data_IF_521501177562
#
_entry.id   IF_521501177562
#
_cell.length_a   1.000
_cell.length_b   1.000
_cell.length_c   1.000
_cell.angle_alpha   90.00
_cell.angle_beta   90.00
_cell.angle_gamma   90.00
#
_symmetry.space_group_name_H-M   'P 1'
#
loop_
_entity.id
_entity.type
_entity.pdbx_description
1 polymer ?
#
# COMPACT_ATOMS: atom_id res chain seq x y z
N UNK A 1 -17.52 -4.78 25.26
CA UNK A 1 -17.45 -5.40 24.19
C UNK A 1 -16.17 -6.37 23.65
N UNK A 2 -16.50 -7.41 23.96
CA UNK A 2 -15.46 -8.88 24.03
C UNK A 2 -14.90 -8.49 22.11
N UNK A 3 -13.71 -8.21 22.80
CA UNK A 3 -12.82 -8.66 21.02
C UNK A 3 -12.18 -9.53 21.50
N UNK A 4 -12.69 -10.52 20.48
CA UNK A 4 -11.53 -11.85 20.04
C UNK A 4 -10.53 -11.70 20.07
N UNK A 5 -9.90 -12.63 20.78
CA UNK A 5 -7.96 -12.94 20.82
C UNK A 5 -7.82 -13.25 19.29
N UNK A 6 -7.21 -12.35 18.89
CA UNK A 6 -6.34 -12.50 17.41
C UNK A 6 -4.95 -13.13 17.17
N UNK A 7 -4.85 -14.63 17.35
CA UNK A 7 -3.59 -15.01 17.41
C UNK A 7 -3.26 -16.14 16.45
N UNK A 8 -2.43 -15.42 15.28
CA UNK A 8 -2.47 -16.38 14.17
C UNK A 8 -1.03 -15.84 13.17
N UNK A 9 -0.09 -15.44 14.19
CA UNK A 9 0.74 -14.90 13.74
C UNK A 9 2.06 -16.23 13.39
N UNK A 10 1.52 -17.34 13.56
CA UNK A 10 2.60 -18.05 13.90
C UNK A 10 2.52 -18.86 12.15
N UNK A 11 1.66 -19.17 11.38
CA UNK A 11 1.09 -20.08 10.57
C UNK A 11 2.31 -19.37 9.21
N UNK A 12 1.63 -17.72 9.63
CA UNK A 12 1.86 -17.43 7.86
C UNK A 12 3.61 -16.81 7.75
N UNK A 13 3.65 -17.13 9.06
CA UNK A 13 5.91 -16.55 9.10
C UNK A 13 6.48 -17.81 8.26
N UNK A 14 5.95 -19.40 8.21
CA UNK A 14 6.68 -19.65 7.63
C UNK A 14 6.73 -19.97 6.45
N UNK A 15 5.37 -19.37 5.52
CA UNK A 15 4.70 -19.46 4.56
C UNK A 15 5.23 -18.06 3.39
N UNK A 16 5.57 -16.80 3.87
CA UNK A 16 5.49 -15.80 3.60
C UNK A 16 6.94 -14.59 3.77
N UNK A 17 7.43 -14.04 3.18
CA UNK A 17 8.83 -13.31 3.31
C UNK A 17 8.51 -12.18 4.11
N UNK A 18 9.39 -12.23 5.18
CA UNK A 18 9.52 -10.30 5.50
C UNK A 18 10.27 -9.51 4.26
N UNK A 19 8.99 -9.05 4.06
CA UNK A 19 9.68 -7.44 2.99
C UNK A 19 10.77 -6.63 3.53
N UNK A 20 11.10 -6.19 2.84
CA UNK A 20 12.08 -4.69 3.27
C UNK A 20 11.43 -3.72 3.25
N UNK A 21 11.75 -2.93 4.12
CA UNK A 21 11.23 -1.68 3.88
C UNK A 21 12.49 -0.22 3.40
N UNK A 22 12.50 0.14 2.44
CA UNK A 22 13.35 1.08 1.50
C UNK A 22 13.36 2.56 1.85
N UNK A 23 14.69 3.19 1.25
CA UNK A 23 14.20 4.57 1.55
C UNK A 23 15.60 5.42 0.67
N UNK A 24 15.10 6.69 0.16
CA UNK A 24 15.92 6.70 -1.11
C UNK A 24 16.44 8.54 -0.24
N UNK A 25 17.87 8.97 -0.39
CA UNK A 25 18.12 10.58 -0.29
C UNK A 25 17.28 11.39 -1.29
N UNK A 26 17.39 10.57 -2.29
CA UNK A 26 16.81 11.29 -3.31
C UNK A 26 15.14 11.63 -3.75
N UNK A 27 14.56 10.48 -3.30
CA UNK A 27 13.15 11.19 -2.99
C UNK A 27 13.22 11.78 -1.66
N UNK A 28 13.56 12.09 -0.97
CA UNK A 28 13.63 13.42 0.04
C UNK A 28 13.84 13.99 -0.54
N UNK A 29 15.07 14.50 -1.49
CA UNK A 29 15.21 16.15 -1.99
C UNK A 29 14.37 16.64 -2.68
N UNK A 30 13.65 15.32 -3.57
CA UNK A 30 12.16 15.98 -4.23
C UNK A 30 11.10 16.02 -3.67
N UNK A 31 10.80 15.60 -2.31
CA UNK A 31 9.34 15.48 -1.74
C UNK A 31 9.38 16.55 -0.84
N UNK A 32 10.81 16.85 -0.11
CA UNK A 32 10.78 17.13 1.20
C UNK A 32 10.35 16.30 2.38
N UNK A 33 10.31 15.35 2.45
CA UNK A 33 9.61 14.52 3.53
C UNK A 33 10.37 13.18 3.41
N UNK A 34 10.94 12.15 4.60
CA UNK A 34 11.10 10.71 5.06
C UNK A 34 10.11 9.75 4.40
N UNK A 35 10.11 9.02 3.12
CA UNK A 35 9.80 8.48 2.45
C UNK A 35 10.25 7.01 3.14
N UNK A 36 9.26 5.70 3.65
CA UNK A 36 9.19 4.49 4.06
C UNK A 36 9.08 3.43 2.74
N UNK A 37 9.52 2.87 2.07
CA UNK A 37 8.14 1.97 1.00
C UNK A 37 9.00 0.93 1.65
N UNK A 38 7.63 0.28 2.18
CA UNK A 38 7.37 -0.87 2.17
C UNK A 38 6.95 -2.07 1.13
N UNK A 39 8.26 -2.89 0.51
CA UNK A 39 8.05 -3.19 -0.49
C UNK A 39 7.12 -4.85 -0.79
N UNK A 40 6.28 -4.79 -0.87
CA UNK A 40 5.05 -6.55 -0.60
C UNK A 40 5.36 -6.54 -2.38
N UNK A 41 6.37 -5.85 -3.18
CA UNK A 41 6.58 -6.53 -4.22
C UNK A 41 7.10 -7.92 -4.08
N UNK A 42 7.98 -7.90 -3.30
CA UNK A 42 9.40 -9.28 -3.00
C UNK A 42 8.65 -10.35 -2.00
N UNK A 43 7.22 -9.95 -2.03
CA UNK A 43 6.35 -11.54 -1.82
C UNK A 43 6.42 -12.26 -2.72
N UNK A 44 6.58 -13.54 -2.16
CA UNK A 44 5.74 -15.05 -2.85
C UNK A 44 4.89 -14.72 -3.58
N UNK A 45 5.19 -14.82 -5.45
CA UNK A 45 4.26 -14.21 -6.04
C UNK A 45 3.77 -13.31 -6.12
N UNK A 46 5.16 -11.90 -5.91
CA UNK A 46 5.24 -10.77 -6.83
C UNK A 46 4.15 -9.40 -6.18
N UNK A 47 3.51 -10.10 -5.14
CA UNK A 47 2.41 -9.36 -4.97
C UNK A 47 1.69 -9.15 -3.48
N UNK A 48 1.16 -8.67 -3.10
CA UNK A 48 0.59 -8.23 -1.76
C UNK A 48 -1.04 -9.29 -1.40
N UNK A 49 -1.34 -10.06 -3.10
CA UNK A 49 -2.74 -10.83 -2.71
C UNK A 49 -2.13 -12.11 -2.39
N UNK A 50 -0.90 -12.16 -2.31
CA UNK A 50 -0.53 -13.67 -1.86
C UNK A 50 -0.97 -14.18 -0.03
N UNK A 51 -0.89 -13.07 0.58
CA UNK A 51 -1.22 -13.34 1.70
C UNK A 51 -2.70 -13.25 2.28
N UNK A 52 -3.48 -12.94 1.24
CA UNK A 52 -5.30 -12.45 1.15
C UNK A 52 -5.64 -14.19 0.18
N UNK A 53 -4.82 -14.54 -0.87
CA UNK A 53 -5.38 -16.14 -1.13
C UNK A 53 -4.47 -17.35 -0.71
N UNK A 54 -3.61 -16.92 0.36
CA UNK A 54 -3.68 -18.28 1.38
C UNK A 54 -4.28 -18.44 2.45
N UNK A 55 -4.85 -17.44 2.78
CA UNK A 55 -5.95 -16.88 3.95
C UNK A 55 -7.68 -17.57 3.48
N UNK A 56 -7.51 -17.71 1.68
CA UNK A 56 -9.07 -18.21 1.64
C UNK A 56 -8.78 -19.32 1.30
N UNK A 57 -7.64 -20.09 1.28
CA UNK A 57 -7.33 -21.42 0.49
C UNK A 57 -7.07 -22.17 1.71
N UNK A 58 -6.53 -21.71 2.69
CA UNK A 58 -6.70 -22.64 4.68
C UNK A 58 -7.55 -21.88 5.22
N UNK A 59 -8.82 -22.71 4.74
CA UNK A 59 -10.36 -22.47 5.67
C UNK A 59 -9.67 -21.99 7.36
N UNK A 60 -9.34 -21.23 7.58
CA UNK A 60 -9.12 -20.95 9.27
C UNK A 60 -9.15 -19.60 8.98
N UNK A 61 -10.18 -18.56 10.04
CA UNK A 61 -9.95 -17.17 10.25
C UNK A 61 -9.11 -17.00 10.74
N UNK A 62 -8.75 -15.60 10.74
CA UNK A 62 -7.75 -14.17 11.38
C UNK A 62 -6.56 -13.92 10.69
N UNK A 63 -6.74 -12.48 11.36
CA UNK A 63 -6.26 -11.21 11.36
C UNK A 63 -5.09 -10.93 9.98
N UNK A 64 -4.65 -10.36 8.78
CA UNK A 64 -3.74 -9.79 7.84
C UNK A 64 -3.15 -8.33 8.75
N UNK A 65 -3.56 -7.93 9.75
CA UNK A 65 -3.12 -6.49 10.34
C UNK A 65 -2.23 -6.51 10.95
N UNK A 66 -1.55 -8.02 12.21
CA UNK A 66 -0.66 -7.72 12.51
C UNK A 66 0.76 -8.39 12.39
N UNK A 67 1.16 -7.49 12.00
CA UNK A 67 2.56 -7.80 11.94
C UNK A 67 3.41 -6.86 13.17
N UNK A 68 3.58 -5.70 13.19
CA UNK A 68 4.49 -4.82 13.96
C UNK A 68 3.60 -4.63 15.37
N UNK A 69 2.12 -4.76 15.24
CA UNK A 69 1.96 -4.89 16.79
C UNK A 69 1.70 -5.96 17.81
N UNK A 70 1.50 -7.50 17.13
CA UNK A 70 1.77 -8.46 17.68
C UNK A 70 3.09 -8.95 18.06
N UNK A 71 4.22 -8.48 17.09
CA UNK A 71 5.21 -8.65 17.12
C UNK A 71 6.11 -7.95 18.72
N UNK A 72 5.40 -7.14 18.33
CA UNK A 72 5.81 -5.95 20.04
C UNK A 72 5.00 -6.09 21.04
N UNK A 73 4.09 -6.94 20.91
CA UNK A 73 3.23 -7.25 21.85
C UNK A 73 3.68 -8.99 22.53
N UNK A 74 3.91 -9.73 22.01
CA UNK A 74 4.67 -10.55 22.12
C UNK A 74 6.34 -10.39 22.41
N UNK A 75 6.63 -9.60 22.13
CA UNK A 75 8.07 -9.75 22.83
C UNK A 75 8.16 -8.76 23.98
N UNK A 76 7.04 -8.08 24.48
CA UNK A 76 6.91 -7.54 25.69
C UNK A 76 6.39 -8.46 26.70
N UNK A 77 5.24 -9.38 26.32
CA UNK A 77 4.89 -10.84 27.32
C UNK A 77 6.20 -11.60 27.39
N UNK A 78 7.03 -12.10 26.56
CA UNK A 78 8.21 -13.44 26.78
C UNK A 78 9.60 -12.06 27.26
N UNK A 79 9.50 -11.55 27.16
CA UNK A 79 10.86 -10.69 28.17
C UNK A 79 12.24 -10.52 27.16
N UNK A 80 11.97 -10.86 25.78
CA UNK A 80 12.71 -11.00 24.70
C UNK A 80 13.56 -9.73 23.91
N UNK A 81 15.02 -9.51 24.30
CA UNK A 81 15.16 -7.76 24.07
C UNK A 81 14.50 -8.09 22.13
N UNK A 82 13.77 -7.39 21.75
CA UNK A 82 13.21 -7.20 20.26
C UNK A 82 13.77 -5.98 20.01
N UNK A 83 14.61 -5.71 18.71
CA UNK A 83 15.26 -4.59 18.69
C UNK A 83 14.31 -4.03 17.12
N UNK A 84 13.31 -3.95 17.70
CA UNK A 84 12.45 -3.01 16.63
C UNK A 84 12.84 -1.39 15.98
N UNK A 85 13.40 -1.67 15.19
CA UNK A 85 13.86 0.13 14.53
C UNK A 85 12.59 0.97 14.72
N UNK A 86 12.48 1.81 15.53
CA UNK A 86 11.19 2.33 15.31
C UNK A 86 11.53 3.92 14.88
N UNK A 87 10.31 3.91 13.70
CA UNK A 87 10.34 5.21 13.08
C UNK A 87 8.70 5.71 13.75
N UNK A 88 8.75 7.00 13.58
CA UNK A 88 7.24 7.37 13.88
C UNK A 88 6.89 8.03 12.71
N UNK A 89 6.14 6.70 12.30
CA UNK A 89 5.66 6.98 10.54
C UNK A 89 4.40 7.59 10.96
N UNK A 90 4.27 8.92 10.80
CA UNK A 90 2.79 9.46 11.53
C UNK A 90 1.94 9.04 9.73
N UNK A 91 2.00 8.84 8.96
CA UNK A 91 1.45 8.80 7.93
C UNK A 91 1.70 7.53 7.07
N UNK A 92 0.43 6.85 6.70
CA UNK A 92 0.77 5.81 5.36
C UNK A 92 -0.25 6.34 4.13
N UNK A 93 -0.02 5.53 3.02
CA UNK A 93 -0.10 6.25 1.92
C UNK A 93 -0.46 3.81 1.44
N UNK A 94 -1.91 4.06 0.92
CA UNK A 94 -1.89 2.78 -0.04
C UNK A 94 -2.63 2.70 -0.68
N UNK A 95 -2.34 2.04 -1.54
CA UNK A 95 -3.42 1.72 -2.75
C UNK A 95 -4.95 1.39 -2.68
N UNK A 96 -5.44 1.64 -3.02
CA UNK A 96 -7.10 1.30 -3.15
C UNK A 96 -7.72 0.61 -4.43
N UNK A 97 -8.32 -0.31 -4.46
CA UNK A 97 -9.14 -1.32 -5.31
C UNK A 97 -10.32 -1.43 -4.75
N UNK A 98 -10.51 -2.93 -4.55
CA UNK A 98 -11.91 -3.45 -3.64
C UNK A 98 -11.58 -3.42 -2.36
N UNK A 99 -10.49 -2.64 -1.49
CA UNK A 99 -10.53 -2.32 -0.02
C UNK A 99 -9.58 -3.57 0.77
N UNK A 100 -9.79 -4.26 0.26
CA UNK A 100 -9.16 -5.82 1.05
C UNK A 100 -7.72 -5.23 1.39
N UNK A 101 -7.15 -4.54 1.48
CA UNK A 101 -5.61 -4.41 1.38
C UNK A 101 -5.42 -3.19 2.70
N UNK A 102 -6.27 -1.64 2.19
CA UNK A 102 -6.31 -0.76 3.11
C UNK A 102 -6.86 -0.93 4.49
N UNK A 103 -8.17 -1.93 4.43
CA UNK A 103 -8.99 -2.81 5.23
C UNK A 103 -7.87 -3.61 6.83
N UNK A 104 -7.04 -4.75 5.97
CA UNK A 104 -5.91 -4.68 7.08
C UNK A 104 -5.35 -3.92 7.41
N UNK A 105 -4.36 -2.78 6.51
CA UNK A 105 -4.18 -2.03 7.45
C UNK A 105 -4.24 -0.86 8.00
N UNK A 106 -5.50 -0.32 7.56
CA UNK A 106 -6.11 1.42 8.37
C UNK A 106 -6.13 -0.03 10.20
N UNK A 107 -7.01 -1.12 9.97
CA UNK A 107 -7.53 -1.35 11.27
C UNK A 107 -6.05 -1.99 11.93
N UNK A 108 -4.69 -1.92 11.32
CA UNK A 108 -3.69 -2.67 12.26
C UNK A 108 -3.07 -1.51 12.32
N UNK A 109 -2.91 -0.56 11.97
CA UNK A 109 -2.64 0.78 11.88
C UNK A 109 -3.16 1.58 13.23
N UNK A 110 -4.53 1.98 12.79
CA UNK A 110 -5.29 2.49 13.71
C UNK A 110 -5.22 2.04 15.62
N UNK A 111 -5.57 0.52 15.54
CA UNK A 111 -5.30 -0.28 16.58
C UNK A 111 -4.16 -0.12 17.21
N UNK A 112 -2.96 -0.07 17.32
CA UNK A 112 -1.77 0.21 17.36
C UNK A 112 -1.67 1.72 18.06
N UNK A 113 -2.03 2.44 17.12
CA UNK A 113 -2.09 4.47 17.61
C UNK A 113 -3.00 4.95 16.71
N UNK A 114 -4.43 5.27 17.15
CA UNK A 114 -5.24 5.79 16.84
C UNK A 114 -4.72 7.35 15.55
N UNK A 115 -3.84 7.77 15.78
CA UNK A 115 -2.91 9.10 15.33
C UNK A 115 -2.15 8.89 14.30
N UNK A 116 -2.30 7.91 14.03
CA UNK A 116 -1.53 6.99 12.93
C UNK A 116 -2.55 7.41 11.26
N UNK A 117 -2.52 8.75 10.76
CA UNK A 117 -2.92 8.92 9.42
C UNK A 117 -2.87 7.89 8.46
N UNK A 118 -3.88 7.53 8.30
CA UNK A 118 -4.15 6.30 6.53
C UNK A 118 -5.07 7.31 5.16
N UNK A 119 -4.19 7.84 4.80
CA UNK A 119 -4.21 8.18 3.01
C UNK A 119 -4.38 6.76 2.05
N UNK A 120 -5.09 7.28 1.13
CA UNK A 120 -5.40 5.75 0.36
C UNK A 120 -5.22 6.60 -1.34
N UNK A 121 -4.58 6.04 -1.99
CA UNK A 121 -3.92 6.51 -3.39
C UNK A 121 -5.21 5.43 -4.57
N UNK A 122 -5.71 5.69 -5.08
CA UNK A 122 -6.62 5.74 -6.27
C UNK A 122 -6.49 6.84 -7.39
N UNK A 123 -6.58 5.83 -8.55
CA UNK A 123 -6.17 6.00 -10.25
C UNK A 123 -7.53 6.71 -10.32
N UNK A 124 -7.17 8.26 -10.80
CA UNK A 124 -8.47 9.14 -11.70
C UNK A 124 -9.43 8.55 -12.43
N UNK A 125 -9.36 7.56 -13.17
CA UNK A 125 -9.88 6.97 -13.89
C UNK A 125 -10.84 5.70 -13.35
N UNK A 126 -10.70 5.44 -12.39
CA UNK A 126 -11.33 4.26 -11.32
C UNK A 126 -11.03 5.19 -9.70
N UNK A 127 -11.51 5.59 -9.95
CA UNK A 127 -12.16 6.96 -8.87
C UNK A 127 -13.46 6.45 -7.78
N UNK A 128 -13.39 5.04 -7.73
CA UNK A 128 -15.10 4.77 -7.09
C UNK A 128 -14.99 5.09 -5.81
N UNK A 129 -13.38 4.81 -4.85
CA UNK A 129 -13.90 5.11 -3.45
C UNK A 129 -13.64 6.44 -3.69
N UNK A 130 -12.79 7.52 -4.30
CA UNK A 130 -13.02 8.99 -3.62
C UNK A 130 -14.53 9.29 -3.88
N UNK A 131 -15.10 8.81 -5.00
CA UNK A 131 -16.26 9.03 -4.89
C UNK A 131 -17.26 8.98 -3.81
N UNK A 132 -17.13 7.51 -3.70
CA UNK A 132 -18.11 6.88 -2.40
C UNK A 132 -17.80 7.76 -1.05
N UNK A 133 -16.60 8.01 -0.65
CA UNK A 133 -15.63 9.13 0.13
C UNK A 133 -16.79 10.26 0.37
N UNK A 134 -17.00 10.98 -0.86
CA UNK A 134 -17.09 12.20 -0.87
C UNK A 134 -19.14 12.38 -0.71
N UNK A 135 -19.16 11.26 -1.14
CA UNK A 135 -21.01 11.00 -1.02
C UNK A 135 -21.18 10.42 0.12
N UNK A 136 -20.86 9.40 0.57
CA UNK A 136 -20.73 9.33 2.02
C UNK A 136 -21.62 7.73 2.02
N UNK A 137 -21.71 7.85 0.94
CA UNK A 137 -22.48 6.30 0.21
C UNK A 137 -21.20 5.20 -0.74
N UNK A 138 -21.58 3.96 -0.98
CA UNK A 138 -20.81 2.98 -1.81
C UNK A 138 -21.49 3.53 -3.42
N UNK A 139 -20.68 3.70 -4.27
CA UNK A 139 -20.62 4.52 -5.41
C UNK A 139 -19.72 3.09 -6.51
N UNK A 140 -20.58 2.54 -7.71
CA UNK A 140 -19.57 1.80 -8.80
C UNK A 140 -19.59 2.55 -10.11
N UNK A 141 -18.58 2.57 -10.56
CA UNK A 141 -17.99 2.94 -11.77
C UNK A 141 -18.96 1.80 -12.65
N UNK A 142 -19.42 2.35 -14.32
CA UNK A 142 -19.76 1.40 -15.14
C UNK A 142 -18.34 1.12 -15.86
N UNK A 143 -17.63 1.83 -16.31
CA UNK A 143 -16.30 1.51 -16.94
C UNK A 143 -14.97 2.58 -15.83
N UNK A 144 -14.18 1.78 -16.09
CA UNK A 144 -12.99 1.89 -15.22
C UNK A 144 -12.00 2.59 -16.56
N UNK A 145 -10.93 3.58 -16.74
CA UNK A 145 -9.97 3.39 -17.51
C UNK A 145 -8.72 4.39 -16.98
N UNK A 146 -7.71 3.39 -16.53
CA UNK A 146 -6.48 3.65 -15.87
C UNK A 146 -5.08 2.67 -16.43
N UNK A 147 -3.62 2.79 -16.45
CA UNK A 147 -3.10 1.79 -16.83
C UNK A 147 -2.52 1.07 -15.60
N UNK A 148 -3.33 1.29 -14.48
CA UNK A 148 -2.94 0.55 -13.16
C UNK A 148 -4.14 -0.46 -13.28
N UNK A 149 -3.89 -1.30 -13.81
CA UNK A 149 -4.76 -2.54 -13.95
C UNK A 149 -5.41 -3.87 -13.02
N UNK A 150 -4.48 -3.37 -11.71
CA UNK A 150 -4.60 -4.06 -9.97
C UNK A 150 -5.87 -3.16 -9.48
N UNK A 151 -5.79 -1.70 -10.11
CA UNK A 151 -6.90 -0.77 -9.20
C UNK A 151 -8.28 -0.52 -9.65
N UNK A 152 -8.67 -1.76 -10.48
CA UNK A 152 -10.24 -1.20 -10.79
C UNK A 152 -11.40 -1.47 -10.66
N UNK A 153 -10.96 -2.48 -9.39
CA UNK A 153 -12.20 -3.17 -9.37
C UNK A 153 -12.50 -2.42 -7.81
N UNK A 154 -14.30 -2.22 -7.84
CA UNK A 154 -14.81 -1.41 -6.85
C UNK A 154 -14.80 -2.02 -5.55
N UNK A 155 -15.24 -1.15 -4.57
CA UNK A 155 -14.92 -1.82 -3.40
C UNK A 155 -16.35 -2.56 -2.62
N UNK A 156 -16.20 -3.08 -1.83
CA UNK A 156 -17.47 -4.34 -1.11
C UNK A 156 -17.84 -3.86 0.02
N UNK A 157 -18.96 -4.41 0.23
CA UNK A 157 -19.98 -4.42 1.47
C UNK A 157 -19.41 -4.59 2.86
N UNK A 158 -18.40 -5.10 2.89
CA UNK A 158 -17.64 -5.21 3.93
C UNK A 158 -16.44 -4.39 3.74
N UNK A 159 -15.71 -3.76 2.91
CA UNK A 159 -14.67 -2.84 2.82
C UNK A 159 -14.95 -1.23 2.88
N UNK A 160 -15.70 -1.23 2.02
CA UNK A 160 -16.66 0.04 2.46
C UNK A 160 -16.41 0.68 3.76
N UNK A 161 -17.16 0.18 4.98
CA UNK A 161 -17.99 0.53 6.55
C UNK A 161 -15.88 1.05 6.78
N UNK A 162 -15.13 0.28 6.76
CA UNK A 162 -14.36 0.24 7.05
C UNK A 162 -13.23 1.63 6.22
N UNK A 163 -13.13 2.19 4.75
CA UNK A 163 -12.76 2.44 4.30
C UNK A 163 -13.58 3.95 4.81
N UNK A 164 -15.02 4.34 5.17
CA UNK A 164 -15.69 5.45 4.77
C UNK A 164 -15.05 5.83 6.96
N UNK A 165 -15.05 5.18 7.28
CA UNK A 165 -14.91 5.13 8.90
C UNK A 165 -13.77 5.56 9.50
N UNK A 166 -12.76 4.94 9.09
CA UNK A 166 -10.94 4.60 9.58
C UNK A 166 -10.11 4.83 8.65
N UNK A 167 -10.10 5.57 7.32
CA UNK A 167 -9.41 6.27 6.41
C UNK A 167 -9.62 7.38 6.64
N UNK A 168 -8.77 8.25 6.72
CA UNK A 168 -8.25 9.35 6.60
C UNK A 168 -8.82 10.42 5.57
N UNK A 169 -8.33 10.23 4.33
CA UNK A 169 -8.74 10.50 3.22
C UNK A 169 -8.00 10.24 1.75
N UNK A 170 -8.37 10.14 0.47
CA UNK A 170 -8.49 9.68 -0.74
C UNK A 170 -7.78 10.31 -1.67
N UNK A 171 -6.56 10.30 -2.10
CA UNK A 171 -5.94 11.06 -2.72
C UNK A 171 -6.00 10.60 -4.47
N UNK A 172 -6.54 11.15 -5.39
CA UNK A 172 -6.83 10.35 -7.01
C UNK A 172 -5.76 11.24 -7.43
N UNK A 173 -5.03 10.27 -8.03
CA UNK A 173 -3.69 10.85 -9.50
C UNK A 173 -4.26 10.32 -10.75
N UNK A 174 -3.49 10.60 -11.85
CA UNK A 174 -3.78 10.57 -13.05
C UNK A 174 -2.56 9.85 -13.84
N UNK A 175 -2.79 8.92 -14.44
CA UNK A 175 -2.02 8.12 -14.78
C UNK A 175 -0.64 8.43 -15.59
N UNK A 176 -0.41 9.78 -15.92
CA UNK A 176 0.82 10.12 -16.20
C UNK A 176 1.34 10.23 -14.73
N UNK A 177 1.09 10.43 -13.61
CA UNK A 177 1.71 10.84 -12.25
C UNK A 177 1.79 9.10 -11.97
N UNK A 178 1.53 8.18 -12.19
CA UNK A 178 1.49 6.79 -12.41
C UNK A 178 2.64 6.53 -12.76
N UNK A 179 2.98 6.78 -14.01
CA UNK A 179 4.02 6.32 -14.79
C UNK A 179 5.45 7.26 -14.60
N UNK A 180 5.11 8.23 -13.66
CA UNK A 180 6.38 9.04 -12.84
C UNK A 180 6.88 8.65 -12.04
N UNK A 181 6.28 8.51 -11.42
CA UNK A 181 6.28 7.39 -10.07
C UNK A 181 6.93 5.77 -10.48
N UNK A 182 6.47 5.11 -11.25
CA UNK A 182 6.94 4.11 -11.44
C UNK A 182 8.75 4.06 -12.57
N UNK A 183 8.68 5.26 -12.86
CA UNK A 183 10.12 5.43 -13.33
C UNK A 183 10.63 5.74 -12.10
N UNK A 184 10.73 6.32 -11.46
CA UNK A 184 11.05 6.66 -9.94
C UNK A 184 11.43 5.24 -9.03
N UNK A 185 10.13 4.09 -9.00
CA UNK A 185 10.88 3.10 -8.60
C UNK A 185 11.85 2.37 -9.22
N UNK A 186 11.95 2.55 -10.50
CA UNK A 186 12.90 1.63 -11.46
C UNK A 186 14.41 2.62 -11.22
N UNK A 187 14.60 3.65 -11.61
CA UNK A 187 15.40 4.94 -11.87
C UNK A 187 16.32 4.42 -10.13
N UNK A 188 15.52 5.32 -9.38
CA UNK A 188 15.98 5.94 -7.89
C UNK A 188 16.22 4.66 -6.97
N UNK A 189 14.81 3.82 -6.81
CA UNK A 189 14.99 2.73 -5.44
C UNK A 189 15.52 1.36 -6.27
N UNK A 190 15.67 0.99 -7.47
CA UNK A 190 16.05 -0.05 -8.33
C UNK A 190 15.21 -1.33 -8.06
N UNK A 191 13.80 -1.12 -8.27
CA UNK A 191 12.23 -2.01 -7.66
C UNK A 191 12.10 -2.02 -9.00
N UNK A 192 11.80 -3.02 -9.95
CA UNK A 192 11.20 -3.23 -10.86
C UNK A 192 9.34 -3.55 -10.04
N UNK A 193 8.42 -2.21 -10.05
CA UNK A 193 7.47 -2.61 -10.21
C UNK A 193 6.09 -2.70 -10.77
N UNK A 194 4.80 -2.45 -10.68
CA UNK A 194 3.85 -3.01 -11.96
C UNK A 194 2.88 -1.43 -11.16
N UNK A 195 2.65 -0.59 -12.28
CA UNK A 195 1.69 0.43 -12.25
C UNK A 195 0.76 0.81 -11.23
N UNK A 196 -0.11 -0.29 -10.40
CA UNK A 196 -0.48 -0.74 -9.48
C UNK A 196 0.27 -0.43 -8.10
N UNK A 197 1.04 -0.53 -8.15
CA UNK A 197 2.16 -0.88 -7.28
C UNK A 197 3.09 0.82 -6.94
N UNK A 198 3.16 1.47 -8.07
CA UNK A 198 3.72 2.67 -8.13
C UNK A 198 2.70 4.10 -7.48
N UNK A 199 1.63 3.84 -7.26
CA UNK A 199 0.39 5.10 -7.42
C UNK A 199 0.65 5.76 -5.54
N UNK A 200 1.02 4.48 -4.88
CA UNK A 200 1.50 5.27 -3.45
C UNK A 200 2.46 6.58 -3.28
N UNK A 201 3.56 6.30 -4.50
CA UNK A 201 4.70 7.34 -4.63
C UNK A 201 4.44 8.71 -5.24
N UNK A 202 3.02 7.88 -6.78
CA UNK A 202 2.61 9.26 -7.34
C UNK A 202 1.65 10.00 -6.14
N UNK A 203 0.87 9.71 -5.58
CA UNK A 203 -0.06 9.84 -4.38
C UNK A 203 1.24 11.32 -3.74
N UNK A 204 2.34 10.66 -3.25
CA UNK A 204 3.52 11.82 -2.70
C UNK A 204 3.76 12.82 -3.41
N UNK A 205 4.11 12.60 -4.69
CA UNK A 205 4.23 13.42 -5.81
C UNK A 205 3.35 14.44 -6.33
N UNK A 206 2.47 14.13 -6.22
CA UNK A 206 1.32 14.96 -6.83
C UNK A 206 1.21 16.19 -6.56
N UNK A 207 0.88 17.40 -7.13
CA UNK A 207 0.78 18.85 -6.59
C UNK A 207 -0.96 18.46 -5.68
N UNK A 208 -1.15 17.69 -6.10
CA UNK A 208 -3.03 17.31 -4.75
C UNK A 208 -2.84 17.69 -3.45
N UNK A 209 -1.01 16.67 -3.30
CA UNK A 209 -0.87 16.14 -1.99
C UNK A 209 0.10 17.12 -1.32
N UNK A 210 0.99 17.82 -2.49
CA UNK A 210 1.87 18.91 -1.75
C UNK A 210 1.02 20.38 -1.58
N UNK A 211 0.18 20.54 -2.39
CA UNK A 211 -0.87 22.03 -2.02
C UNK A 211 -2.07 21.65 -0.84
N UNK A 212 -2.18 20.80 -0.17
CA UNK A 212 -2.99 20.24 0.13
C UNK A 212 -2.59 20.53 2.57
N UNK A 213 -3.01 21.40 2.71
CA UNK A 213 -2.60 21.85 3.90
C UNK A 213 -2.99 20.76 4.71
N UNK A 214 -4.19 19.76 4.67
CA UNK A 214 -4.53 18.37 6.05
C UNK A 214 -3.21 17.80 5.74
N UNK A 215 -2.61 17.46 4.68
CA UNK A 215 -1.54 16.23 4.19
C UNK A 215 -0.17 16.71 4.35
N UNK A 216 -0.02 17.80 3.63
CA UNK A 216 1.75 18.51 3.58
C UNK A 216 2.16 18.88 4.85
N UNK A 217 1.79 18.54 6.15
CA UNK A 217 1.96 18.90 7.59
C UNK A 217 2.91 17.23 7.68
N UNK A 218 2.40 16.19 7.05
CA UNK A 218 3.50 14.94 7.19
C UNK A 218 4.95 14.79 7.03
N UNK A 219 5.93 14.58 7.58
CA UNK A 219 7.18 14.37 7.71
C UNK A 219 7.82 12.90 7.16
N UNK A 220 6.61 12.13 8.06
CA UNK A 220 7.40 10.50 8.00
C UNK A 220 6.65 9.77 7.32
N UNK A 221 6.21 9.29 5.94
CA UNK A 221 5.48 8.99 5.13
C UNK A 221 5.86 6.98 4.94
N UNK A 222 4.84 6.05 5.27
CA UNK A 222 5.11 4.74 5.16
C UNK A 222 4.17 4.83 3.45
N UNK A 223 4.84 4.17 2.65
CA UNK A 223 4.13 4.03 1.29
C UNK A 223 4.22 2.55 1.07
N UNK A 224 2.87 1.96 0.92
CA UNK A 224 2.89 0.36 -0.14
C UNK A 224 2.97 0.28 -1.05
N UNK A 225 4.17 -0.39 -1.38
CA UNK A 225 4.25 -0.74 -3.14
C UNK A 225 3.96 -2.41 -2.62
N UNK A 226 2.79 -2.02 -3.62
CA UNK A 226 1.89 -3.47 -3.29
C UNK A 226 2.20 -4.83 -4.33
N UNK A 227 2.85 -4.73 -5.56
CA UNK A 227 3.23 -5.75 -6.34
C UNK A 227 4.34 -4.84 -7.15
N UNK A 228 4.72 -6.14 -8.26
CA UNK A 228 5.90 -6.11 -9.27
C UNK A 228 5.54 -7.22 -10.66
N UNK A 229 4.28 -7.52 -10.60
CA UNK A 229 4.15 -8.07 -12.02
C UNK A 229 3.50 -7.68 -13.08
N UNK A 230 4.43 -7.18 -14.11
CA UNK A 230 4.01 -6.12 -15.15
C UNK A 230 5.46 -6.83 -16.32
N UNK A 231 4.06 -6.55 -17.21
CA UNK A 231 4.98 -7.50 -18.43
C UNK A 231 6.08 -6.62 -19.14
N UNK A 232 7.17 -6.63 -19.27
CA UNK A 232 8.56 -6.18 -19.87
C UNK A 232 8.66 -6.55 -20.98
N UNK A 233 7.70 -7.02 -21.76
CA UNK A 233 8.15 -7.71 -23.49
C UNK A 233 8.66 -6.67 -24.32
N UNK A 234 7.95 -5.43 -24.13
CA UNK A 234 8.79 -4.36 -24.98
C UNK A 234 10.31 -4.01 -24.69
N UNK A 235 10.27 -3.82 -23.67
CA UNK A 235 11.79 -3.26 -23.21
C UNK A 235 12.73 -4.27 -23.41
N UNK A 236 12.69 -5.98 -23.33
CA UNK A 236 13.44 -6.65 -23.90
C UNK A 236 13.22 -6.84 -25.24
N UNK A 237 12.60 -7.09 -25.86
CA UNK A 237 12.21 -6.42 -27.82
C UNK A 237 13.20 -5.46 -28.38
N UNK A 238 13.04 -4.32 -27.49
CA UNK A 238 14.38 -3.17 -28.29
C UNK A 238 15.03 -3.43 -27.63
N UNK A 239 15.94 -3.90 -26.18
CA UNK A 239 17.20 -4.32 -26.00
C UNK A 239 17.79 -5.32 -26.97
N UNK A 240 16.64 -6.59 -27.39
CA UNK A 240 17.59 -7.50 -28.26
C UNK A 240 17.66 -6.82 -29.51
N UNK A 241 17.25 -5.60 -30.32
CA UNK A 241 17.50 -4.94 -31.62
C UNK A 241 18.83 -4.44 -31.05
N UNK A 242 19.25 -3.77 -30.22
CA UNK A 242 20.44 -2.69 -29.98
C UNK A 242 21.65 -4.09 -29.85
N UNK A 243 21.04 -4.96 -28.94
CA UNK A 243 22.52 -6.13 -29.42
C UNK A 243 22.58 -6.72 -30.26
N UNK A 244 21.76 -6.94 -31.85
CA UNK A 244 22.05 -7.28 -33.31
C UNK A 244 22.74 -6.85 -34.31
N UNK A 245 23.37 -5.14 -33.70
CA UNK A 245 23.83 -4.21 -34.25
C UNK A 245 25.29 -4.26 -33.82
#
# INVERSE_FOLDING_TARGET
>A
MNIYNIDGTSVIKQYANLTPAMRSTALYSLTGKTLSSKCECFKKSGGSKFRGTSKSVFSVTHSSGNHVAALALAANLQRIPAYVVHYHIVTLIVPISGGGLISGVVVGAKSRNPAIRVLVAEPKGADDAAQSKACGRLITLSHTNTIADGLRASLGDITWPIVRDLVDDIITVDDGEILEAMRYNYEVLKVAVEPSAAIGLAAVLSDNFKKNSRWNCSQNIGIVISGGNVDLGALWESLSRITRT
#
